data_IF_773068816650
#
_entry.id   IF_773068816650
#
_cell.length_a   1.000
_cell.length_b   1.000
_cell.length_c   1.000
_cell.angle_alpha   90.00
_cell.angle_beta   90.00
_cell.angle_gamma   90.00
#
_symmetry.space_group_name_H-M   'P 1'
#
loop_
_entity.id
_entity.type
_entity.pdbx_description
1 polymer ?
#
# COMPACT_ATOMS: atom_id res chain seq x y z
N UNK A 1 5.88 -17.44 2.60
CA UNK A 1 4.43 -16.81 2.21
C UNK A 1 4.30 -15.57 3.11
N UNK A 2 4.59 -14.57 2.80
CA UNK A 2 4.83 -13.42 3.82
C UNK A 2 3.96 -12.84 3.77
N UNK A 3 3.15 -12.10 4.71
CA UNK A 3 2.13 -11.62 5.39
C UNK A 3 1.63 -10.66 3.98
N UNK A 4 2.59 -9.69 3.91
CA UNK A 4 2.14 -8.59 2.91
C UNK A 4 1.97 -9.42 1.39
N UNK A 5 2.33 -10.33 0.80
CA UNK A 5 2.04 -11.27 0.04
C UNK A 5 0.16 -11.56 0.18
N UNK A 6 0.08 -12.30 1.17
CA UNK A 6 -1.25 -12.77 1.75
C UNK A 6 -2.62 -11.78 1.70
N UNK A 7 -1.98 -10.36 2.21
CA UNK A 7 -2.69 -9.12 1.93
C UNK A 7 -2.83 -8.69 0.75
N UNK A 8 -2.10 -8.45 -0.31
CA UNK A 8 -1.83 -7.91 -1.33
C UNK A 8 -3.24 -8.92 -2.28
N UNK A 9 -3.07 -10.21 -2.08
CA UNK A 9 -3.75 -11.05 -2.60
C UNK A 9 -5.47 -10.82 -1.99
N UNK A 10 -5.35 -10.71 -1.47
CA UNK A 10 -7.01 -10.14 0.01
C UNK A 10 -7.46 -8.97 -1.09
N UNK A 11 -6.06 -8.04 -1.00
CA UNK A 11 -6.86 -6.60 -1.66
C UNK A 11 -6.80 -6.13 -3.48
N UNK A 12 -6.02 -6.57 -3.75
CA UNK A 12 -5.63 -6.59 -5.28
C UNK A 12 -7.26 -6.33 -6.25
N UNK A 13 -7.78 -7.38 -5.74
CA UNK A 13 -9.37 -7.51 -6.80
C UNK A 13 -10.17 -6.32 -6.36
N UNK A 14 -10.26 -5.74 -5.05
CA UNK A 14 -11.04 -4.86 -4.88
C UNK A 14 -10.41 -3.47 -5.38
N UNK A 15 -9.05 -3.68 -4.99
CA UNK A 15 -8.37 -2.20 -5.79
C UNK A 15 -8.49 -2.14 -7.12
N UNK A 16 -8.17 -3.49 -7.96
CA UNK A 16 -8.68 -2.97 -8.98
C UNK A 16 -9.99 -3.01 -9.88
N UNK A 17 -11.06 -3.46 -9.15
CA UNK A 17 -12.57 -3.23 -9.29
C UNK A 17 -12.52 -1.63 -9.03
N UNK A 18 -12.18 -0.86 -7.98
CA UNK A 18 -12.22 0.53 -7.58
C UNK A 18 -11.76 1.37 -8.98
N UNK A 19 -10.41 0.96 -9.19
CA UNK A 19 -9.61 1.94 -10.31
C UNK A 19 -10.56 1.56 -11.03
N UNK A 20 -10.86 0.26 -11.63
CA UNK A 20 -11.63 0.47 -13.28
C UNK A 20 -12.95 1.04 -12.98
N UNK A 21 -13.57 1.69 -11.69
CA UNK A 21 -14.80 2.36 -11.50
C UNK A 21 -14.46 4.04 -11.52
N UNK A 22 -13.77 3.51 -10.49
CA UNK A 22 -13.85 5.38 -10.23
C UNK A 22 -12.48 6.11 -10.68
N UNK A 23 -11.44 5.30 -11.46
CA UNK A 23 -10.26 5.89 -11.57
C UNK A 23 -10.46 6.57 -12.29
N UNK A 24 -10.89 7.12 -13.41
CA UNK A 24 -11.04 7.96 -14.55
C UNK A 24 -11.20 9.38 -13.76
N UNK A 25 -12.61 9.30 -12.84
CA UNK A 25 -13.41 10.66 -12.78
C UNK A 25 -12.78 10.92 -11.47
N UNK A 26 -12.04 10.28 -10.57
CA UNK A 26 -12.16 10.54 -9.02
C UNK A 26 -10.36 10.51 -8.84
N UNK A 27 -9.82 11.04 -9.66
CA UNK A 27 -8.13 10.69 -8.93
C UNK A 27 -7.89 11.11 -8.05
N UNK A 28 -8.44 11.95 -7.21
CA UNK A 28 -8.23 12.55 -5.80
C UNK A 28 -8.29 11.71 -4.63
N UNK A 29 -9.54 10.82 -4.83
CA UNK A 29 -10.37 10.19 -3.97
C UNK A 29 -9.45 9.12 -3.96
N UNK A 30 -9.47 8.34 -5.37
CA UNK A 30 -8.48 7.51 -5.45
C UNK A 30 -7.14 7.66 -5.15
N UNK A 31 -6.21 8.98 -4.76
CA UNK A 31 -4.87 8.96 -3.70
C UNK A 31 -5.22 9.32 -2.35
N UNK A 32 -6.48 9.62 -1.99
CA UNK A 32 -6.96 9.11 -0.42
C UNK A 32 -6.66 7.96 -0.29
N UNK A 33 -7.78 7.05 -1.11
CA UNK A 33 -7.45 5.78 -0.39
C UNK A 33 -6.17 4.96 -0.61
N UNK A 34 -5.40 5.16 -1.66
CA UNK A 34 -4.01 4.63 -2.13
C UNK A 34 -3.31 5.17 -0.49
N UNK A 35 -3.25 6.40 0.16
CA UNK A 35 -2.53 6.78 1.52
C UNK A 35 -2.94 6.41 2.64
N UNK A 36 -4.33 5.74 2.49
CA UNK A 36 -5.12 5.01 3.96
C UNK A 36 -4.89 4.05 3.64
N UNK A 37 -4.48 3.22 2.57
CA UNK A 37 -4.26 1.62 3.08
C UNK A 37 -2.95 1.90 3.38
N UNK A 38 -1.85 2.56 2.30
CA UNK A 38 -0.28 2.35 2.72
C UNK A 38 -0.21 2.70 4.58
N UNK A 39 -0.88 3.73 4.70
CA UNK A 39 -0.93 4.19 6.56
C UNK A 39 -1.41 2.97 7.15
N UNK A 40 -2.26 2.32 6.77
CA UNK A 40 -2.67 0.98 7.98
C UNK A 40 -1.54 -0.15 7.61
N UNK A 41 -1.07 -0.01 6.28
CA UNK A 41 0.20 -1.33 6.20
C UNK A 41 1.22 -0.56 7.09
N UNK A 42 1.40 0.81 6.72
CA UNK A 42 2.95 1.27 7.77
C UNK A 42 2.62 0.88 9.46
N UNK A 43 1.25 1.05 9.98
CA UNK A 43 1.09 0.90 11.33
C UNK A 43 1.03 -0.50 11.44
N UNK A 44 0.38 -1.58 10.48
CA UNK A 44 0.55 -3.01 10.86
C UNK A 44 2.56 -3.27 10.77
N UNK A 45 3.28 -2.75 10.02
CA UNK A 45 4.59 -3.11 9.92
C UNK A 45 5.16 -2.70 11.20
N UNK A 46 4.62 -1.45 12.33
CA UNK A 46 5.26 -1.18 13.41
C UNK A 46 4.93 -1.93 14.44
N UNK A 47 3.73 -2.46 14.13
CA UNK A 47 2.91 -3.70 15.34
C UNK A 47 4.03 -4.48 15.28
N UNK A 48 3.91 -5.32 13.54
CA UNK A 48 4.42 -6.47 13.99
C UNK A 48 6.25 -6.82 13.78
N UNK A 49 7.05 -5.29 14.17
CA UNK A 49 8.28 -5.10 13.77
C UNK A 49 8.61 -4.11 14.62
N UNK A 50 7.86 -4.03 15.62
CA UNK A 50 8.32 -2.55 16.58
C UNK A 50 9.55 -2.15 16.96
N UNK A 51 10.35 -3.42 17.00
CA UNK A 51 11.81 -3.36 17.27
C UNK A 51 13.13 -3.50 16.41
N UNK A 52 12.47 -2.66 15.03
CA UNK A 52 12.44 -2.50 13.58
C UNK A 52 12.72 -1.56 13.11
N UNK A 53 11.14 -0.90 13.36
CA UNK A 53 10.68 0.04 12.97
C UNK A 53 9.56 0.78 14.69
N UNK A 54 10.08 1.72 14.83
CA UNK A 54 9.81 2.58 16.33
C UNK A 54 9.00 3.86 15.52
N UNK A 55 9.12 4.27 14.44
CA UNK A 55 8.29 5.25 13.70
C UNK A 55 7.61 4.76 12.57
N UNK A 56 6.28 5.82 12.48
CA UNK A 56 5.54 5.67 10.64
C UNK A 56 6.27 6.03 9.43
N UNK A 57 7.19 6.94 9.64
CA UNK A 57 8.28 7.40 9.00
C UNK A 57 9.42 6.03 7.98
N UNK A 58 9.69 5.62 9.41
CA UNK A 58 10.33 4.01 8.95
C UNK A 58 9.63 3.26 8.67
N UNK A 59 8.59 3.25 9.01
CA UNK A 59 7.38 2.06 8.09
C UNK A 59 7.16 2.33 7.02
N UNK A 60 6.81 3.23 6.50
CA UNK A 60 7.06 3.72 5.48
C UNK A 60 8.07 3.68 4.16
N UNK A 61 8.90 4.04 5.13
CA UNK A 61 11.10 3.72 3.64
C UNK A 61 10.97 2.17 3.89
N UNK A 62 10.49 1.37 4.67
CA UNK A 62 10.30 -0.27 4.53
C UNK A 62 9.40 -0.64 3.32
N UNK A 63 8.57 0.03 3.59
CA UNK A 63 6.87 0.04 2.44
C UNK A 63 7.21 0.25 0.82
N UNK A 64 8.31 1.80 0.89
CA UNK A 64 8.87 2.17 -0.32
C UNK A 64 10.29 0.74 -0.87
N UNK A 65 10.97 0.56 -0.18
CA UNK A 65 11.92 0.16 -0.72
C UNK A 65 11.38 -1.79 -1.03
N UNK A 66 10.28 -2.21 -0.02
CA UNK A 66 9.20 -3.36 -0.56
C UNK A 66 8.59 -2.91 -1.85
N UNK A 67 8.35 -1.67 -1.98
CA UNK A 67 7.88 -0.91 -3.45
C UNK A 67 8.36 -0.93 -4.47
N UNK A 68 9.91 -0.78 -4.51
CA UNK A 68 11.08 -0.65 -5.71
C UNK A 68 11.53 -1.85 -5.47
N UNK A 69 11.53 -2.88 -5.06
CA UNK A 69 11.37 -4.22 -5.43
C UNK A 69 10.29 -5.01 -6.07
N UNK A 70 9.08 -4.85 -6.03
CA UNK A 70 8.20 -5.47 -6.23
C UNK A 70 6.91 -4.47 -6.23
N UNK A 71 7.05 -3.59 -7.74
CA UNK A 71 6.34 -2.57 -7.50
C UNK A 71 4.59 -3.07 -7.88
N UNK A 72 4.28 -3.96 -8.41
CA UNK A 72 3.16 -4.78 -8.72
C UNK A 72 2.59 -5.53 -7.60
N UNK A 73 3.17 -5.85 -6.57
CA UNK A 73 2.79 -6.34 -5.18
C UNK A 73 1.14 -5.57 -5.13
N UNK A 74 1.56 -4.24 -4.65
CA UNK A 74 -0.39 -4.15 -4.73
C UNK A 74 -0.62 -3.12 -5.70
N UNK A 75 -1.89 -3.18 -6.02
CA UNK A 75 -2.03 -2.31 -7.34
C UNK A 75 -2.41 -1.52 -7.54
N UNK A 76 -2.39 -0.51 -6.19
CA UNK A 76 -2.70 1.09 -6.38
C UNK A 76 -0.90 1.50 -6.33
N UNK A 77 -0.01 0.64 -6.10
CA UNK A 77 1.87 1.32 -6.25
C UNK A 77 1.68 1.09 -7.81
N UNK A 78 0.87 0.85 -8.64
CA UNK A 78 1.17 1.55 -10.24
C UNK A 78 0.86 2.32 -10.29
N UNK A 79 -0.48 2.93 -9.44
CA UNK A 79 -1.51 3.85 -9.84
C UNK A 79 -1.02 5.33 -9.27
N UNK A 80 -0.50 5.14 -8.15
CA UNK A 80 -0.26 6.48 -6.97
C UNK A 80 1.38 6.18 -6.73
N UNK A 81 1.97 7.15 -7.97
CA UNK A 81 3.60 7.51 -7.66
C UNK A 81 4.03 8.00 -6.59
N UNK A 82 3.30 8.72 -6.08
CA UNK A 82 3.76 9.69 -5.23
C UNK A 82 3.09 9.40 -3.38
N UNK A 83 3.85 8.68 -2.74
CA UNK A 83 3.27 8.85 -1.13
C UNK A 83 4.24 10.05 -0.53
#
# INVERSE_FOLDING_TARGET
MNFLEAMARWLNPMLRGWVGYYGRFYRSAMDCVAKHINLHLAKWVIRKYKRVHDSLAQAYEWLDRIRSAKPSLFAHWEICTRC
#
